data_IF_496221240165
#
_entry.id   IF_496221240165
#
_cell.length_a   1.000
_cell.length_b   1.000
_cell.length_c   1.000
_cell.angle_alpha   90.00
_cell.angle_beta   90.00
_cell.angle_gamma   90.00
#
_symmetry.space_group_name_H-M   'P 1'
#
loop_
_entity.id
_entity.type
_entity.pdbx_description
1 polymer ?
#
# COMPACT_ATOMS: atom_id res chain seq x y z
N UNK A 1 24.10 -66.74 -55.26
CA UNK A 1 24.58 -67.13 -54.84
C UNK A 1 25.22 -67.06 -53.25
N UNK A 2 24.68 -68.03 -52.51
CA UNK A 2 25.17 -68.21 -51.31
C UNK A 2 25.37 -67.41 -50.19
N UNK A 3 24.53 -68.05 -49.22
CA UNK A 3 23.92 -69.24 -48.15
C UNK A 3 23.38 -68.10 -46.56
N UNK A 4 22.54 -68.62 -46.09
CA UNK A 4 21.56 -68.85 -45.35
C UNK A 4 22.44 -69.56 -44.01
N UNK A 5 22.78 -68.95 -42.92
CA UNK A 5 22.52 -69.55 -41.71
C UNK A 5 22.12 -69.13 -40.64
N UNK A 6 21.13 -69.70 -39.67
CA UNK A 6 20.40 -69.64 -38.35
C UNK A 6 21.09 -69.96 -37.53
N UNK A 7 21.10 -69.39 -35.84
CA UNK A 7 21.72 -69.90 -35.50
C UNK A 7 20.15 -69.18 -34.15
N UNK A 8 19.99 -70.27 -33.22
CA UNK A 8 18.97 -70.07 -32.52
C UNK A 8 19.11 -69.07 -31.19
N UNK A 9 17.88 -69.59 -30.23
CA UNK A 9 17.36 -68.29 -29.02
C UNK A 9 18.39 -68.45 -28.05
N UNK A 10 19.07 -67.10 -27.63
CA UNK A 10 19.76 -67.31 -26.09
C UNK A 10 18.76 -66.63 -25.25
N UNK A 11 18.30 -67.57 -24.16
CA UNK A 11 17.54 -67.15 -23.02
C UNK A 11 18.31 -66.01 -22.36
N UNK A 12 17.73 -64.81 -22.56
CA UNK A 12 18.44 -64.07 -21.34
C UNK A 12 17.25 -63.69 -20.29
N UNK A 13 17.87 -64.59 -18.67
CA UNK A 13 17.46 -64.36 -17.54
C UNK A 13 17.43 -62.95 -17.05
N UNK A 14 16.01 -62.21 -16.86
CA UNK A 14 15.78 -60.99 -16.35
C UNK A 14 15.30 -61.10 -14.75
N UNK A 15 16.97 -60.98 -13.94
CA UNK A 15 17.01 -60.86 -12.60
C UNK A 15 16.35 -59.44 -12.11
N UNK A 16 14.89 -59.24 -11.76
CA UNK A 16 14.20 -58.29 -11.48
C UNK A 16 14.81 -57.87 -10.03
N UNK A 17 16.11 -56.76 -9.82
CA UNK A 17 16.41 -56.05 -8.27
C UNK A 17 15.10 -55.44 -8.02
N UNK A 18 14.81 -55.87 -6.98
CA UNK A 18 13.59 -54.68 -6.03
C UNK A 18 14.40 -54.20 -5.18
N UNK A 19 14.21 -52.92 -5.96
CA UNK A 19 14.97 -51.50 -5.22
C UNK A 19 13.37 -51.16 -4.14
N UNK A 20 13.27 -51.37 -3.11
CA UNK A 20 12.84 -51.07 -2.09
C UNK A 20 13.04 -49.62 -2.03
N UNK A 21 11.62 -49.11 -2.65
CA UNK A 21 11.68 -47.29 -2.79
C UNK A 21 11.24 -46.97 -1.22
N UNK A 22 12.11 -46.17 -0.52
CA UNK A 22 11.67 -45.54 0.87
C UNK A 22 10.88 -44.25 0.32
N UNK A 23 9.91 -44.55 1.32
CA UNK A 23 9.09 -43.06 0.72
C UNK A 23 9.86 -42.20 1.04
N UNK A 24 10.02 -41.02 -0.08
CA UNK A 24 10.50 -39.61 0.29
C UNK A 24 9.60 -38.47 1.49
N UNK A 25 10.53 -38.37 2.02
CA UNK A 25 9.98 -37.63 3.49
C UNK A 25 8.75 -36.58 2.74
N UNK A 26 7.84 -37.04 3.13
CA UNK A 26 6.63 -35.36 2.68
C UNK A 26 6.87 -34.62 3.54
N UNK A 27 7.06 -33.49 2.45
CA UNK A 27 7.07 -31.98 3.28
C UNK A 27 6.01 -31.61 4.67
N UNK A 28 6.57 -31.98 5.88
CA UNK A 28 5.66 -31.57 6.58
C UNK A 28 5.24 -29.86 6.15
N UNK A 29 3.58 -30.01 6.00
CA UNK A 29 3.14 -28.71 5.53
C UNK A 29 3.27 -28.44 7.32
N UNK A 30 3.25 -27.34 7.93
CA UNK A 30 3.22 -26.87 9.40
C UNK A 30 1.61 -26.44 8.92
N UNK A 31 0.82 -27.19 9.75
CA UNK A 31 -0.63 -26.55 9.55
C UNK A 31 -1.16 -25.25 10.06
N UNK A 32 -1.15 -24.36 9.14
CA UNK A 32 -0.78 -23.12 9.45
C UNK A 32 -2.58 -23.53 10.41
N UNK A 33 -2.32 -22.44 11.20
CA UNK A 33 -3.48 -22.15 12.40
C UNK A 33 -4.77 -21.86 11.73
N UNK A 34 -5.84 -22.55 11.27
CA UNK A 34 -7.07 -22.18 11.00
C UNK A 34 -7.32 -20.64 11.98
N UNK A 35 -6.92 -20.08 12.37
CA UNK A 35 -7.58 -18.52 12.98
C UNK A 35 -7.62 -17.93 11.70
N UNK A 36 -8.69 -18.37 10.67
CA UNK A 36 -8.98 -16.95 9.78
C UNK A 36 -10.01 -16.34 10.46
N UNK A 37 -9.93 -14.86 10.72
CA UNK A 37 -10.43 -13.86 10.63
C UNK A 37 -11.44 -14.06 9.29
N UNK A 38 -12.53 -14.43 9.08
CA UNK A 38 -13.79 -14.17 7.90
C UNK A 38 -13.78 -13.05 8.02
N UNK A 39 -12.97 -11.78 7.44
CA UNK A 39 -13.26 -10.40 7.16
C UNK A 39 -13.72 -10.13 6.20
N UNK A 40 -15.14 -10.67 5.89
CA UNK A 40 -15.95 -10.51 4.95
C UNK A 40 -16.63 -9.15 5.05
N UNK A 41 -16.57 -8.36 4.28
CA UNK A 41 -17.18 -6.61 3.97
C UNK A 41 -18.03 -6.74 5.00
N UNK A 42 -18.25 -6.00 5.96
CA UNK A 42 -19.03 -4.73 6.54
C UNK A 42 -19.47 -5.69 8.35
N UNK A 43 -19.10 -5.08 8.97
CA UNK A 43 -19.34 -5.24 10.58
C UNK A 43 -18.82 -6.73 10.92
N UNK A 44 -17.37 -7.02 10.78
CA UNK A 44 -16.68 -7.83 11.54
C UNK A 44 -16.66 -7.59 12.79
N UNK A 45 -17.25 -8.23 13.75
CA UNK A 45 -15.87 -8.23 15.05
C UNK A 45 -14.69 -8.28 15.59
N UNK A 46 -13.84 -7.06 15.48
CA UNK A 46 -12.14 -6.53 15.57
C UNK A 46 -11.76 -7.65 16.71
N UNK A 47 -10.64 -8.00 16.45
CA UNK A 47 -10.04 -9.45 17.09
C UNK A 47 -9.25 -8.97 18.35
N UNK A 48 -9.29 -9.22 19.48
CA UNK A 48 -8.82 -8.84 20.64
C UNK A 48 -7.76 -9.16 20.75
N UNK A 49 -6.36 -8.27 20.91
CA UNK A 49 -4.81 -8.31 21.01
C UNK A 49 -5.03 -7.71 22.35
N UNK A 50 -3.96 -8.49 23.29
CA UNK A 50 -2.89 -7.65 24.04
C UNK A 50 -1.53 -7.58 23.76
N UNK A 51 -0.92 -6.48 23.85
CA UNK A 51 0.53 -5.75 23.40
C UNK A 51 1.02 -5.26 24.87
N UNK A 52 1.55 -6.56 25.69
CA UNK A 52 2.14 -5.98 27.03
C UNK A 52 3.12 -5.30 26.62
N UNK A 53 3.69 -4.26 27.40
CA UNK A 53 5.01 -3.80 27.39
C UNK A 53 6.41 -5.00 27.08
N UNK A 54 7.59 -4.36 26.61
CA UNK A 54 8.40 -5.72 26.32
C UNK A 54 9.35 -6.40 27.41
N UNK A 55 9.55 -6.97 27.75
CA UNK A 55 10.50 -7.74 28.68
C UNK A 55 12.10 -7.68 28.02
N UNK A 56 12.87 -6.93 29.28
CA UNK A 56 13.86 -6.84 29.03
C UNK A 56 15.00 -7.97 29.16
N UNK A 57 16.20 -8.28 28.51
CA UNK A 57 16.73 -9.28 28.74
C UNK A 57 18.09 -9.11 28.70
N UNK A 58 18.55 -7.76 29.08
CA UNK A 58 19.65 -7.33 29.76
C UNK A 58 20.05 -6.13 29.83
N UNK A 59 20.94 -5.59 30.91
CA UNK A 59 20.62 -4.40 31.72
C UNK A 59 21.11 -3.27 30.88
N UNK A 60 21.56 -2.72 29.82
CA UNK A 60 21.43 -2.00 29.11
C UNK A 60 20.84 -0.64 29.45
N UNK A 61 21.01 0.25 29.90
CA UNK A 61 20.01 1.21 29.96
C UNK A 61 18.87 1.80 28.58
N UNK A 62 17.68 1.73 28.58
CA UNK A 62 16.58 1.74 28.09
C UNK A 62 16.37 3.19 27.78
N UNK A 63 17.49 3.99 27.03
CA UNK A 63 16.95 5.31 27.30
C UNK A 63 15.95 6.23 26.49
N UNK A 64 15.94 5.53 25.39
CA UNK A 64 14.94 5.77 24.21
C UNK A 64 13.47 5.26 24.87
N UNK A 65 13.11 4.67 26.00
CA UNK A 65 12.12 3.86 26.51
C UNK A 65 11.31 3.08 25.01
N UNK A 66 12.46 2.28 24.54
CA UNK A 66 11.50 1.06 23.62
C UNK A 66 11.12 -0.03 24.16
N UNK A 67 11.23 -0.28 25.18
CA UNK A 67 10.41 -1.59 25.98
C UNK A 67 8.69 -1.82 26.01
N UNK A 68 8.37 0.13 26.14
CA UNK A 68 7.23 0.67 26.36
C UNK A 68 6.74 1.33 24.83
N UNK A 69 7.76 2.16 24.14
CA UNK A 69 7.55 3.00 22.88
C UNK A 69 7.52 2.13 21.80
N UNK A 70 7.69 1.09 21.40
CA UNK A 70 7.71 -0.25 20.65
C UNK A 70 6.38 -0.80 20.66
N UNK A 71 6.26 -1.24 21.64
CA UNK A 71 4.48 -2.24 21.43
C UNK A 71 3.42 -1.17 21.37
N UNK A 72 3.41 0.27 21.99
CA UNK A 72 2.61 1.50 21.40
C UNK A 72 2.32 1.77 20.26
N UNK A 73 3.82 1.84 19.30
CA UNK A 73 3.40 2.13 18.07
C UNK A 73 3.11 0.99 17.37
N UNK A 74 3.04 -0.53 17.92
CA UNK A 74 3.00 -1.60 16.97
C UNK A 74 1.12 -1.77 17.33
N UNK A 75 1.05 -1.40 18.23
CA UNK A 75 -0.50 -1.43 19.44
C UNK A 75 -1.32 -0.03 17.90
N UNK A 76 -0.50 1.18 17.42
CA UNK A 76 -1.59 2.17 16.94
C UNK A 76 -1.52 1.02 15.19
N UNK A 77 -0.85 0.93 14.51
CA UNK A 77 -0.72 0.38 13.56
C UNK A 77 -1.79 -1.17 13.83
N UNK A 78 -2.07 -1.50 14.09
CA UNK A 78 -2.72 -2.79 14.51
C UNK A 78 -4.11 -2.05 14.50
N UNK A 79 -4.47 -1.07 15.22
CA UNK A 79 -5.78 -0.08 15.04
C UNK A 79 -5.68 -0.06 14.32
N UNK A 80 -5.03 0.86 13.59
CA UNK A 80 -5.17 1.67 12.21
C UNK A 80 -5.92 0.54 11.19
N UNK A 81 -5.45 -0.64 11.13
CA UNK A 81 -5.83 -1.72 10.14
C UNK A 81 -7.00 -2.48 10.43
N UNK A 82 -8.01 -1.89 11.24
CA UNK A 82 -9.42 -2.13 11.74
C UNK A 82 -9.60 -3.31 11.72
N UNK A 83 -8.53 -4.14 12.22
CA UNK A 83 -8.73 -5.48 12.27
C UNK A 83 -8.44 -5.61 13.85
N UNK A 84 -7.88 -5.42 14.41
CA UNK A 84 -7.55 -5.70 16.32
C UNK A 84 -8.46 -4.40 16.94
N UNK A 85 -9.11 -4.83 18.00
CA UNK A 85 -9.24 -4.12 19.23
C UNK A 85 -7.58 -4.12 20.05
N UNK A 86 -7.24 -3.37 20.29
CA UNK A 86 -6.09 -3.62 21.15
C UNK A 86 -5.74 -3.14 22.36
N UNK A 87 -5.54 -3.84 23.42
CA UNK A 87 -5.58 -3.57 24.99
C UNK A 87 -3.80 -3.37 25.29
N UNK A 88 -3.23 -2.37 25.95
CA UNK A 88 -2.27 -2.30 26.15
C UNK A 88 -1.89 -2.37 27.55
N UNK A 89 -0.95 -3.60 28.21
CA UNK A 89 -1.15 -3.97 29.38
C UNK A 89 0.57 -3.65 29.27
N UNK A 90 0.99 -3.85 31.47
CA UNK A 90 1.91 -3.89 31.77
C UNK A 90 2.82 -4.89 31.48
N UNK A 91 4.08 -4.88 30.98
CA UNK A 91 5.12 -6.16 30.89
C UNK A 91 4.34 -7.46 31.51
N UNK A 92 4.80 -8.29 30.44
CA UNK A 92 4.41 -10.00 30.99
C UNK A 92 5.70 -10.10 31.76
N UNK A 93 5.42 -11.46 33.43
CA UNK A 93 6.29 -11.58 34.08
C UNK A 93 7.26 -12.64 32.98
N UNK A 94 8.81 -12.73 33.74
CA UNK A 94 9.64 -13.66 33.06
C UNK A 94 9.50 -14.75 32.76
N UNK A 95 8.91 -15.60 33.56
CA UNK A 95 8.73 -17.00 34.00
C UNK A 95 7.43 -17.35 33.64
N UNK A 96 7.93 -18.57 32.83
CA UNK A 96 6.49 -19.49 31.99
C UNK A 96 5.22 -19.34 32.49
N UNK A 97 5.59 -19.47 34.07
CA UNK A 97 4.31 -20.29 34.56
C UNK A 97 3.28 -18.66 35.05
N UNK A 98 4.30 -17.47 35.46
CA UNK A 98 3.62 -16.20 35.79
C UNK A 98 3.19 -15.49 34.21
N UNK A 99 3.43 -16.20 33.07
CA UNK A 99 3.12 -15.75 31.75
C UNK A 99 1.85 -16.84 31.42
N UNK A 100 1.39 -17.63 31.92
CA UNK A 100 0.18 -18.27 32.02
C UNK A 100 -0.74 -17.76 32.49
N UNK A 101 -0.75 -17.67 33.80
CA UNK A 101 -1.50 -16.94 34.40
C UNK A 101 -2.03 -15.77 34.62
N UNK A 102 -1.28 -14.70 33.44
CA UNK A 102 -1.56 -13.33 33.09
C UNK A 102 -2.16 -13.16 31.52
N UNK A 103 -2.33 -14.33 30.55
CA UNK A 103 -2.54 -14.96 29.33
C UNK A 103 -4.25 -15.40 30.09
N UNK A 104 -4.71 -16.14 30.93
CA UNK A 104 -6.08 -16.15 31.83
C UNK A 104 -6.45 -15.26 32.15
N UNK A 105 -5.71 -14.20 32.45
CA UNK A 105 -6.00 -12.31 32.70
C UNK A 105 -6.87 -12.03 32.01
N UNK A 106 -5.91 -11.59 30.76
CA UNK A 106 -5.97 -11.31 29.63
C UNK A 106 -7.00 -11.75 28.49
N UNK A 107 -7.47 -13.31 28.61
CA UNK A 107 -8.50 -14.03 28.24
C UNK A 107 -9.49 -13.55 28.91
N UNK A 108 -9.71 -13.14 30.55
CA UNK A 108 -11.00 -13.25 31.03
C UNK A 108 -11.25 -11.81 30.62
N UNK A 109 -10.26 -10.73 30.02
CA UNK A 109 -10.56 -8.96 29.84
C UNK A 109 -11.09 -9.58 28.13
N UNK A 110 -11.05 -10.41 27.33
CA UNK A 110 -11.33 -10.24 26.18
C UNK A 110 -10.78 -10.08 24.99
N UNK A 111 -8.93 -10.83 25.56
CA UNK A 111 -8.48 -10.53 24.56
C UNK A 111 -8.41 -12.11 23.89
N UNK A 112 -8.12 -11.92 22.42
CA UNK A 112 -8.08 -13.48 21.36
C UNK A 112 -6.87 -14.07 21.47
N UNK A 113 -6.02 -13.21 20.83
CA UNK A 113 -4.64 -13.13 21.26
C UNK A 113 -3.83 -12.27 22.54
N UNK A 114 -2.82 -12.94 22.80
CA UNK A 114 -1.09 -12.08 23.18
C UNK A 114 0.26 -11.55 22.69
N UNK A 115 0.71 -10.70 22.31
CA UNK A 115 1.76 -10.66 21.77
C UNK A 115 3.52 -10.78 22.93
N UNK A 116 4.25 -11.63 23.08
CA UNK A 116 5.26 -11.17 24.06
C UNK A 116 6.05 -11.01 23.65
N UNK A 117 7.22 -10.06 24.12
CA UNK A 117 8.03 -8.97 23.29
C UNK A 117 9.43 -8.98 24.06
N UNK A 118 10.15 -9.63 23.85
CA UNK A 118 12.05 -9.60 24.54
C UNK A 118 12.78 -9.05 23.64
N UNK A 119 13.45 -8.02 24.41
CA UNK A 119 13.74 -6.83 23.56
C UNK A 119 15.43 -7.39 24.29
N UNK A 120 16.29 -7.06 23.56
CA UNK A 120 17.59 -6.51 23.79
C UNK A 120 18.16 -5.28 23.31
N UNK A 121 19.34 -4.53 23.92
CA UNK A 121 19.63 -3.23 23.06
C UNK A 121 21.42 -3.62 23.46
N UNK A 122 22.31 -3.67 22.47
CA UNK A 122 23.15 -4.28 22.15
C UNK A 122 24.39 -2.90 21.52
N UNK A 123 24.77 -2.01 22.13
CA UNK A 123 25.12 -0.76 21.67
C UNK A 123 24.05 -0.12 20.69
N UNK A 124 24.11 0.09 19.61
CA UNK A 124 23.39 1.10 18.26
C UNK A 124 22.35 -0.13 17.77
N UNK A 125 22.47 -1.54 18.22
CA UNK A 125 21.19 -2.81 17.68
C UNK A 125 20.15 -2.82 18.70
N UNK A 126 18.74 -2.65 18.50
CA UNK A 126 17.79 -2.70 19.39
C UNK A 126 17.42 -4.45 18.49
N UNK A 127 17.55 -5.06 19.20
CA UNK A 127 16.82 -6.41 18.56
C UNK A 127 15.81 -6.97 19.40
N UNK A 128 14.34 -7.63 19.27
CA UNK A 128 13.12 -7.76 19.40
C UNK A 128 12.84 -9.54 19.16
N UNK A 129 12.45 -10.36 20.02
CA UNK A 129 11.66 -11.73 19.47
C UNK A 129 10.55 -11.10 19.88
N UNK A 130 9.33 -11.34 19.55
CA UNK A 130 7.99 -11.46 19.61
C UNK A 130 6.97 -12.93 19.32
N UNK A 131 6.44 -13.33 20.46
CA UNK A 131 5.94 -14.15 20.44
C UNK A 131 4.76 -14.32 20.63
N UNK A 132 3.67 -14.76 19.43
CA UNK A 132 2.28 -14.43 19.37
C UNK A 132 1.60 -15.64 19.90
N UNK A 133 0.88 -15.43 20.19
CA UNK A 133 -0.31 -16.64 21.51
C UNK A 133 -1.69 -16.58 20.89
N UNK A 134 -2.20 -17.47 20.96
CA UNK A 134 -3.64 -17.60 20.85
C UNK A 134 -4.30 -18.27 21.88
N UNK A 135 -5.38 -16.82 22.84
CA UNK A 135 -5.27 -17.31 24.25
C UNK A 135 -7.32 -18.20 23.95
N UNK A 136 -7.94 -18.49 22.96
CA UNK A 136 -8.66 -18.66 22.52
C UNK A 136 -8.41 -20.58 23.01
N UNK A 137 -7.57 -20.75 22.72
CA UNK A 137 -6.86 -22.18 22.89
C UNK A 137 -6.64 -22.43 24.49
N UNK A 138 -6.84 -23.43 24.94
CA UNK A 138 -6.79 -23.48 26.53
C UNK A 138 -5.44 -23.65 26.93
N UNK A 139 -4.63 -24.09 26.28
CA UNK A 139 -2.99 -24.38 26.15
C UNK A 139 -2.20 -22.91 26.24
N UNK A 140 -2.69 -22.09 25.67
CA UNK A 140 -2.06 -20.50 25.03
C UNK A 140 -1.53 -21.34 23.93
N UNK A 141 -1.50 -22.03 22.73
CA UNK A 141 -0.68 -22.15 21.97
C UNK A 141 -0.02 -21.02 21.47
N UNK A 142 1.49 -21.09 21.17
CA UNK A 142 2.03 -20.27 20.08
C UNK A 142 1.39 -20.46 18.80
N UNK A 143 1.28 -19.23 18.49
CA UNK A 143 1.01 -19.45 16.28
C UNK A 143 2.45 -18.73 15.84
N UNK A 144 3.08 -17.87 16.48
CA UNK A 144 4.54 -17.39 15.73
C UNK A 144 5.43 -16.79 16.49
N UNK A 145 6.72 -17.57 16.13
CA UNK A 145 7.70 -16.93 16.84
C UNK A 145 8.49 -16.11 16.27
N UNK A 146 9.00 -14.56 16.10
CA UNK A 146 10.25 -14.27 15.39
C UNK A 146 11.44 -13.13 15.63
N UNK A 147 12.18 -13.28 15.38
CA UNK A 147 13.81 -12.58 15.86
C UNK A 147 13.49 -10.86 14.38
N UNK A 148 13.54 -10.50 15.26
CA UNK A 148 13.81 -8.60 14.20
C UNK A 148 14.49 -7.58 14.69
N UNK A 149 15.50 -7.12 14.06
CA UNK A 149 16.28 -6.31 14.22
C UNK A 149 16.60 -4.87 13.49
N UNK A 150 17.17 -3.83 14.36
CA UNK A 150 17.38 -2.60 13.49
C UNK A 150 18.67 -1.83 13.91
N UNK A 151 19.43 -1.26 13.00
CA UNK A 151 20.27 -0.81 13.74
C UNK A 151 20.51 0.86 12.99
N UNK A 152 20.64 1.94 12.82
CA UNK A 152 21.09 2.81 14.28
C UNK A 152 19.22 2.35 15.10
N UNK A 153 19.68 2.61 16.68
CA UNK A 153 18.25 2.14 17.68
C UNK A 153 17.28 3.53 16.67
N UNK A 154 17.38 4.51 16.15
CA UNK A 154 16.79 5.69 15.64
C UNK A 154 15.87 4.78 14.76
N UNK A 155 16.12 3.57 13.61
CA UNK A 155 15.02 3.19 13.04
C UNK A 155 14.13 2.33 13.96
N UNK A 156 13.96 2.84 15.49
CA UNK A 156 13.10 1.34 16.59
C UNK A 156 10.95 1.51 15.34
N UNK A 157 11.27 2.80 14.72
CA UNK A 157 9.73 2.74 14.35
C UNK A 157 9.47 2.20 13.33
N UNK A 158 10.53 1.70 12.26
CA UNK A 158 10.61 0.80 11.17
C UNK A 158 10.39 -0.55 11.50
N UNK A 159 11.28 -1.05 12.63
CA UNK A 159 11.26 -2.35 13.06
C UNK A 159 9.74 -2.67 14.15
N UNK A 160 9.10 -1.64 14.69
CA UNK A 160 7.57 -1.83 15.34
C UNK A 160 6.64 -1.79 14.22
N UNK A 161 6.63 -1.55 12.60
CA UNK A 161 6.02 -1.02 11.59
C UNK A 161 6.45 -2.76 11.22
N UNK A 162 7.44 -3.23 11.04
CA UNK A 162 7.68 -4.27 10.40
C UNK A 162 6.68 -5.65 11.17
N UNK A 163 7.03 -5.83 12.41
CA UNK A 163 6.61 -6.32 13.69
C UNK A 163 4.91 -6.55 13.21
N UNK A 164 4.22 -5.10 13.53
CA UNK A 164 2.88 -5.13 13.34
C UNK A 164 2.17 -5.79 11.89
N UNK A 165 3.51 -5.48 10.56
CA UNK A 165 2.79 -6.43 9.28
C UNK A 165 2.92 -7.88 9.38
N UNK A 166 4.17 -7.95 10.51
CA UNK A 166 3.98 -9.67 10.41
C UNK A 166 2.78 -10.27 11.13
N UNK A 167 2.27 -8.99 12.16
CA UNK A 167 1.18 -9.72 12.98
C UNK A 167 -0.25 -9.64 12.25
N UNK A 168 -0.23 -8.79 11.30
CA UNK A 168 -1.37 -8.63 10.42
C UNK A 168 -0.87 -10.07 9.32
N UNK A 169 0.12 -9.97 8.76
CA UNK A 169 -0.12 -11.55 8.15
C UNK A 169 -0.40 -12.47 8.68
N UNK A 170 0.01 -12.98 9.92
CA UNK A 170 -0.24 -14.44 10.54
C UNK A 170 -1.81 -14.51 10.94
N UNK A 171 -2.63 -13.26 11.09
CA UNK A 171 -4.01 -13.54 11.00
C UNK A 171 -4.77 -13.43 10.00
N UNK A 172 -4.17 -13.16 8.91
CA UNK A 172 -4.80 -12.84 7.38
C UNK A 172 -4.12 -13.54 6.67
N UNK A 173 -2.90 -13.77 6.23
CA UNK A 173 -2.49 -14.41 5.65
C UNK A 173 -2.07 -12.97 4.05
N UNK A 174 -2.47 -12.02 4.39
CA UNK A 174 -2.11 -10.92 3.64
C UNK A 174 -0.91 -9.99 4.85
N UNK A 175 -0.11 -9.03 3.88
CA UNK A 175 1.04 -8.11 4.27
C UNK A 175 0.71 -7.31 4.64
N UNK A 176 0.94 -6.29 5.85
CA UNK A 176 -0.17 -5.36 6.26
C UNK A 176 0.65 -4.34 5.39
N UNK A 177 0.67 -2.74 6.01
CA UNK A 177 0.82 -1.44 5.26
C UNK A 177 1.61 -0.66 6.21
N UNK A 178 2.14 -0.85 7.54
CA UNK A 178 2.34 -0.37 8.20
C UNK A 178 3.89 -0.23 7.65
N UNK A 179 5.29 -0.71 6.96
CA UNK A 179 5.99 0.26 6.45
C UNK A 179 6.15 0.90 4.73
N UNK A 180 4.48 1.44 4.52
CA UNK A 180 4.08 2.04 3.67
C UNK A 180 4.23 3.39 4.01
N UNK A 181 4.49 4.14 2.53
CA UNK A 181 4.89 5.87 2.71
C UNK A 181 3.32 6.52 1.88
N UNK A 182 3.47 7.82 2.04
CA UNK A 182 2.62 8.61 1.49
C UNK A 182 3.33 9.47 0.95
N UNK A 183 3.43 9.61 -0.30
CA UNK A 183 4.00 10.69 -1.23
C UNK A 183 2.92 12.21 -1.30
N UNK A 184 3.16 13.34 -1.51
CA UNK A 184 2.35 14.17 -1.68
C UNK A 184 2.43 15.45 -1.73
N UNK A 185 1.73 16.70 -2.41
CA UNK A 185 2.15 17.67 -2.96
C UNK A 185 2.05 18.82 -1.32
N UNK A 186 3.31 19.44 -0.71
CA UNK A 186 3.23 20.38 0.36
C UNK A 186 3.68 21.56 -0.13
N UNK A 187 2.29 22.75 0.18
CA UNK A 187 2.32 23.95 -0.03
C UNK A 187 3.09 24.48 1.01
N UNK A 188 4.18 25.24 0.98
CA UNK A 188 4.54 26.41 1.72
C UNK A 188 5.06 27.80 1.09
N UNK A 189 4.62 28.84 1.23
CA UNK A 189 4.35 29.80 0.71
C UNK A 189 4.19 29.77 -0.66
N UNK A 190 5.11 30.29 -1.91
CA UNK A 190 4.56 30.22 -3.53
C UNK A 190 4.95 28.75 -3.99
N UNK A 191 5.69 28.18 -3.35
CA UNK A 191 5.92 26.99 -3.69
C UNK A 191 5.93 25.61 -3.53
N UNK A 192 5.22 25.16 -4.39
CA UNK A 192 4.67 23.39 -4.15
C UNK A 192 5.42 22.56 -4.68
N UNK A 193 6.18 21.74 -3.37
CA UNK A 193 6.99 20.22 -3.30
C UNK A 193 6.57 19.46 -3.17
N UNK A 194 7.25 18.01 -3.42
CA UNK A 194 6.73 16.69 -3.46
C UNK A 194 7.54 16.17 -2.02
N UNK A 195 6.80 15.75 -0.62
CA UNK A 195 7.15 15.02 0.38
C UNK A 195 6.57 13.86 0.84
N UNK A 196 6.90 13.32 1.66
CA UNK A 196 6.68 11.76 1.96
C UNK A 196 6.90 12.03 3.22
N UNK A 197 5.49 11.05 3.91
CA UNK A 197 6.04 10.55 5.02
C UNK A 197 5.59 9.01 5.53
N UNK A 198 5.67 8.40 6.70
CA UNK A 198 5.52 7.44 7.14
C UNK A 198 3.39 7.13 6.96
N UNK A 199 3.13 6.25 6.43
CA UNK A 199 1.53 5.64 6.58
C UNK A 199 0.79 6.45 7.71
N UNK A 200 1.42 6.89 8.88
CA UNK A 200 0.68 7.22 9.78
C UNK A 200 0.88 8.62 10.40
N UNK A 201 1.84 9.51 9.45
CA UNK A 201 2.19 10.70 9.33
C UNK A 201 3.42 10.83 9.92
N UNK A 202 4.04 10.37 10.27
CA UNK A 202 5.57 10.62 10.95
C UNK A 202 6.61 10.46 9.76
N UNK A 203 8.19 10.82 10.23
CA UNK A 203 9.30 11.25 9.15
C UNK A 203 8.84 11.63 8.41
N UNK A 204 8.26 12.93 8.37
CA UNK A 204 8.22 13.66 7.24
C UNK A 204 10.07 14.14 6.61
N UNK A 205 9.70 13.46 5.09
CA UNK A 205 11.33 14.07 4.41
C UNK A 205 10.52 14.73 2.87
N UNK A 206 11.82 15.27 2.30
CA UNK A 206 11.60 16.02 1.29
C UNK A 206 11.98 14.84 0.28
N UNK A 207 11.21 15.29 -1.02
CA UNK A 207 11.27 13.87 -2.39
C UNK A 207 11.89 15.20 -3.48
N UNK A 208 11.31 16.25 -3.13
CA UNK A 208 11.76 17.31 -4.61
C UNK A 208 12.33 18.66 -3.23
N UNK A 209 13.10 19.53 -3.99
CA UNK A 209 13.35 20.78 -3.52
C UNK A 209 14.04 21.59 -4.87
N UNK A 210 12.73 22.02 -5.54
CA UNK A 210 12.89 22.32 -6.84
C UNK A 210 12.91 24.32 -7.43
N UNK A 211 12.48 24.56 -5.66
CA UNK A 211 12.06 25.70 -5.74
C UNK A 211 10.95 26.05 -6.68
N UNK A 212 9.79 25.56 -7.11
CA UNK A 212 8.86 25.63 -8.17
C UNK A 212 8.34 24.59 -7.99
N UNK A 213 6.51 24.84 -9.11
CA UNK A 213 5.45 24.39 -8.30
C UNK A 213 5.81 22.78 -9.20
N UNK A 214 5.67 21.60 -8.23
CA UNK A 214 6.00 20.19 -8.26
C UNK A 214 4.62 19.92 -8.03
N UNK A 215 3.34 18.73 -8.76
CA UNK A 215 2.36 18.29 -9.16
C UNK A 215 2.08 16.71 -8.94
N UNK A 216 0.97 16.34 -9.16
CA UNK A 216 1.03 15.25 -9.43
C UNK A 216 1.60 13.31 -9.25
N UNK A 217 2.02 13.66 -7.86
CA UNK A 217 2.83 12.76 -7.65
C UNK A 217 2.29 11.34 -7.97
N UNK A 218 2.85 10.02 -8.72
CA UNK A 218 2.82 8.88 -8.43
C UNK A 218 4.01 7.73 -8.56
N UNK A 219 3.51 6.95 -7.24
CA UNK A 219 4.56 6.43 -6.99
C UNK A 219 4.96 4.70 -8.09
N UNK A 220 6.22 4.33 -8.46
CA UNK A 220 6.69 3.04 -9.52
C UNK A 220 5.62 2.17 -8.54
N UNK A 221 5.36 1.27 -8.98
CA UNK A 221 4.86 -0.32 -8.51
C UNK A 221 6.43 -1.21 -8.30
N UNK A 222 7.13 -0.80 -8.94
CA UNK A 222 8.61 -1.90 -8.90
C UNK A 222 9.94 -1.32 -8.48
N UNK A 223 9.86 -0.32 -8.01
CA UNK A 223 11.30 0.60 -8.26
C UNK A 223 11.46 1.78 -7.00
N UNK A 224 10.15 1.98 -6.27
CA UNK A 224 10.06 2.95 -5.46
C UNK A 224 10.38 4.47 -5.80
N UNK A 225 10.55 4.57 -7.02
CA UNK A 225 10.57 6.01 -7.82
C UNK A 225 8.85 6.95 -7.21
N UNK A 226 9.24 8.10 -8.09
CA UNK A 226 8.03 8.79 -7.88
C UNK A 226 8.35 9.37 -9.27
N UNK A 227 7.07 9.45 -9.78
CA UNK A 227 6.93 10.74 -11.13
C UNK A 227 6.68 11.71 -10.67
N UNK A 228 5.98 12.95 -11.33
CA UNK A 228 5.60 13.99 -10.94
C UNK A 228 5.82 14.88 -12.20
N UNK A 229 4.43 15.88 -12.15
CA UNK A 229 4.76 17.10 -13.30
C UNK A 229 5.64 18.14 -12.40
N UNK A 230 6.47 18.92 -12.89
CA UNK A 230 7.05 19.84 -12.85
C UNK A 230 6.98 21.00 -13.37
N UNK A 231 7.18 22.35 -12.99
CA UNK A 231 7.65 23.61 -14.03
C UNK A 231 8.81 23.89 -13.27
N UNK A 232 10.13 23.37 -12.63
CA UNK A 232 11.36 23.18 -12.63
C UNK A 232 12.13 24.26 -14.16
N UNK A 233 11.57 23.35 -15.50
CA UNK A 233 12.20 23.84 -16.53
C UNK A 233 11.39 24.81 -17.41
N UNK A 234 10.53 25.43 -16.80
CA UNK A 234 9.58 26.88 -16.64
C UNK A 234 8.15 25.96 -17.86
N UNK A 235 8.43 24.62 -17.87
CA UNK A 235 7.02 23.92 -18.48
C UNK A 235 6.69 23.14 -17.49
N UNK A 236 5.10 22.63 -18.16
CA UNK A 236 4.92 21.69 -17.06
C UNK A 236 5.22 20.18 -17.54
N UNK A 237 6.94 19.98 -17.70
CA UNK A 237 6.94 18.32 -18.03
C UNK A 237 7.18 17.36 -16.70
N UNK A 238 7.42 16.13 -17.33
CA UNK A 238 7.22 14.97 -16.78
C UNK A 238 8.29 14.68 -16.47
N UNK A 239 8.78 14.34 -14.76
CA UNK A 239 9.85 14.07 -14.41
C UNK A 239 10.14 12.76 -13.45
N UNK A 240 11.16 12.13 -13.01
CA UNK A 240 11.36 11.10 -12.41
C UNK A 240 12.20 11.54 -11.07
N UNK A 241 11.97 10.94 -10.07
CA UNK A 241 12.94 10.40 -8.72
C UNK A 241 12.75 9.51 -8.63
N UNK A 242 14.61 9.21 -7.53
CA UNK A 242 14.85 7.80 -6.89
C UNK A 242 15.09 8.50 -5.07
N UNK A 243 14.07 8.41 -4.42
CA UNK A 243 14.32 8.89 -2.78
C UNK A 243 14.98 8.08 -2.11
N UNK A 244 15.17 6.95 -2.36
CA UNK A 244 15.49 5.83 -1.71
C UNK A 244 17.00 5.21 -2.40
N UNK A 245 17.40 5.67 -3.34
CA UNK A 245 18.56 5.25 -3.97
C UNK A 245 19.62 6.03 -3.57
N UNK A 246 20.25 5.65 -2.58
CA UNK A 246 22.09 6.35 -2.02
C UNK A 246 22.70 7.15 -3.47
N UNK A 247 22.64 6.58 -4.69
CA UNK A 247 23.48 6.83 -5.75
C UNK A 247 22.82 8.06 -6.76
N UNK A 248 21.35 8.23 -6.49
CA UNK A 248 20.63 9.09 -7.36
C UNK A 248 20.18 10.63 -6.12
N UNK A 249 20.69 10.30 -4.89
CA UNK A 249 20.08 10.93 -3.66
C UNK A 249 20.73 13.05 -4.39
N UNK A 250 19.89 13.76 -4.23
CA UNK A 250 20.58 14.62 -4.42
C UNK A 250 20.64 15.35 -6.12
N UNK A 251 20.89 14.31 -7.08
CA UNK A 251 20.91 14.60 -8.50
C UNK A 251 19.64 14.97 -8.78
N UNK A 252 19.31 15.86 -9.98
CA UNK A 252 18.86 16.65 -10.72
C UNK A 252 17.95 15.48 -11.16
N UNK A 253 16.24 15.72 -11.23
CA UNK A 253 14.94 14.70 -11.37
C UNK A 253 15.20 14.32 -13.01
N UNK A 254 15.20 12.85 -13.50
CA UNK A 254 15.32 12.11 -14.53
C UNK A 254 14.02 13.05 -15.02
N UNK A 255 14.19 13.75 -16.83
CA UNK A 255 13.23 14.37 -17.18
C UNK A 255 12.55 12.89 -18.26
N UNK A 256 11.48 12.21 -18.19
CA UNK A 256 10.42 11.62 -18.47
C UNK A 256 9.76 11.69 -20.40
N UNK A 257 9.15 13.15 -20.13
CA UNK A 257 8.09 13.87 -21.08
C UNK A 257 8.77 15.09 -21.10
N UNK A 258 8.91 15.81 -22.11
CA UNK A 258 8.60 17.02 -22.27
C UNK A 258 8.36 17.86 -23.69
N UNK A 259 6.89 17.27 -24.06
CA UNK A 259 6.34 17.99 -25.02
C UNK A 259 5.94 19.15 -24.52
N UNK A 260 5.28 20.01 -25.91
CA UNK A 260 4.78 21.00 -25.67
C UNK A 260 3.41 20.94 -25.09
N UNK A 261 2.97 21.75 -24.29
CA UNK A 261 1.87 22.15 -23.60
C UNK A 261 1.55 21.00 -22.08
N UNK A 262 0.58 20.60 -21.96
CA UNK A 262 0.81 19.51 -20.47
C UNK A 262 1.51 18.53 -21.29
N UNK A 263 2.23 17.87 -19.61
CA UNK A 263 2.70 16.44 -19.38
C UNK A 263 2.25 16.24 -17.79
N UNK A 264 0.92 16.18 -17.51
CA UNK A 264 0.76 15.65 -16.44
C UNK A 264 -0.45 14.16 -15.53
N UNK A 265 -0.66 14.28 -14.70
CA UNK A 265 -1.02 13.08 -14.15
C UNK A 265 -0.90 11.88 -14.67
N UNK A 266 0.50 11.78 -14.29
CA UNK A 266 1.21 10.38 -14.62
C UNK A 266 0.53 9.07 -13.65
N UNK A 267 0.52 7.87 -14.31
CA UNK A 267 -0.23 6.93 -13.76
C UNK A 267 0.64 5.58 -14.06
N UNK A 268 1.14 5.02 -13.95
CA UNK A 268 1.90 3.33 -13.64
C UNK A 268 1.21 2.49 -13.96
N UNK A 269 1.47 1.79 -14.69
CA UNK A 269 0.58 0.49 -15.18
C UNK A 269 1.50 -0.37 -13.90
N UNK A 270 0.42 -1.80 -13.64
CA UNK A 270 1.28 -2.54 -12.64
C UNK A 270 2.45 -2.77 -12.75
N UNK A 271 2.59 -3.77 -13.78
CA UNK A 271 4.65 -4.25 -14.22
C UNK A 271 5.20 -3.08 -14.05
N UNK A 272 5.23 -1.84 -14.12
CA UNK A 272 6.28 -0.67 -14.02
C UNK A 272 6.46 -0.20 -15.43
N UNK A 273 6.26 -0.85 -16.49
CA UNK A 273 7.11 -0.63 -18.05
C UNK A 273 6.55 0.36 -18.54
N UNK A 274 5.19 0.30 -18.37
CA UNK A 274 4.71 1.83 -18.54
C UNK A 274 3.87 2.87 -17.99
N UNK A 275 3.93 4.12 -18.38
CA UNK A 275 3.29 5.18 -17.95
C UNK A 275 1.91 5.35 -18.17
N UNK A 276 0.64 5.63 -18.26
CA UNK A 276 -0.04 6.51 -18.75
C UNK A 276 -0.33 8.14 -18.25
N UNK A 277 -0.44 8.84 -19.30
CA UNK A 277 -0.37 10.27 -18.54
C UNK A 277 -0.87 11.35 -19.68
N UNK A 278 -1.41 12.13 -19.43
CA UNK A 278 -2.39 13.48 -20.02
C UNK A 278 -1.18 14.43 -20.85
N UNK A 279 -1.02 14.38 -21.86
CA UNK A 279 -0.33 15.76 -22.93
C UNK A 279 -1.70 16.04 -23.70
N UNK A 280 -1.31 17.67 -24.16
CA UNK A 280 -1.83 18.50 -24.72
C UNK A 280 -1.07 18.61 -26.35
N UNK A 281 -0.18 17.73 -26.59
CA UNK A 281 0.62 17.95 -27.78
C UNK A 281 0.04 17.78 -28.90
N UNK A 282 -1.58 17.56 -28.91
CA UNK A 282 -2.20 17.70 -30.40
C UNK A 282 -2.73 18.63 -30.10
N UNK A 283 -2.86 19.79 -29.20
CA UNK A 283 -3.71 21.17 -29.03
C UNK A 283 -5.02 20.82 -27.71
N UNK A 284 -5.06 19.43 -27.58
CA UNK A 284 -6.07 19.20 -26.63
C UNK A 284 -5.54 17.92 -26.03
N UNK A 285 -6.26 17.98 -24.49
CA UNK A 285 -5.65 16.97 -23.47
C UNK A 285 -6.31 15.79 -23.96
N UNK A 286 -4.95 14.83 -23.89
CA UNK A 286 -5.89 13.45 -24.31
C UNK A 286 -4.37 12.29 -23.60
N UNK A 287 -5.34 11.34 -23.61
CA UNK A 287 -4.03 9.96 -22.73
C UNK A 287 -3.70 9.53 -23.57
N UNK A 288 -2.07 9.67 -23.00
CA UNK A 288 -1.23 9.08 -23.71
C UNK A 288 -0.25 7.85 -22.91
N UNK A 289 0.19 6.55 -23.45
CA UNK A 289 1.26 5.65 -22.31
C UNK A 289 2.72 6.07 -23.32
N UNK A 290 3.59 5.78 -22.29
CA UNK A 290 5.15 5.98 -22.14
C UNK A 290 5.54 4.91 -21.87
N UNK A 291 6.48 4.17 -23.32
CA UNK A 291 7.06 3.30 -22.62
C UNK A 291 8.19 3.56 -21.57
N UNK A 292 8.83 3.43 -20.30
CA UNK A 292 9.75 3.88 -19.11
C UNK A 292 10.80 3.41 -19.91
N UNK A 293 11.89 5.08 -19.84
CA UNK A 293 13.25 4.58 -20.22
C UNK A 293 13.25 5.03 -21.56
N UNK A 294 12.33 4.94 -22.56
CA UNK A 294 12.73 5.53 -24.22
C UNK A 294 11.31 6.97 -24.41
N UNK A 295 11.32 7.09 -25.53
CA UNK A 295 10.50 8.16 -26.19
C UNK A 295 9.73 7.44 -27.04
N UNK A 296 8.83 6.63 -26.94
CA UNK A 296 8.27 5.63 -27.02
C UNK A 296 6.71 5.79 -26.94
N UNK A 297 5.79 6.97 -27.08
CA UNK A 297 4.78 7.26 -27.44
C UNK A 297 3.72 6.98 -27.89
N UNK A 298 2.56 6.33 -27.41
CA UNK A 298 1.41 5.99 -27.82
C UNK A 298 -0.17 6.79 -27.60
N UNK A 299 -0.44 7.32 -28.51
CA UNK A 299 -1.70 7.86 -28.25
C UNK A 299 -3.04 6.81 -28.06
N UNK A 300 -3.92 7.13 -26.96
CA UNK A 300 -4.75 6.09 -26.72
C UNK A 300 -6.05 7.07 -26.70
N UNK A 301 -6.59 8.01 -26.64
CA UNK A 301 -7.75 8.80 -26.88
C UNK A 301 -6.96 10.01 -27.85
N UNK A 302 -8.43 10.11 -29.08
CA UNK A 302 -8.00 11.19 -29.71
C UNK A 302 -9.48 11.66 -30.36
N UNK A 303 -10.24 12.48 -29.62
CA UNK A 303 -11.13 13.35 -29.95
C UNK A 303 -11.14 14.54 -29.57
N UNK A 304 -12.85 15.54 -29.08
CA UNK A 304 -12.64 17.08 -28.89
C UNK A 304 -12.95 17.20 -27.59
N UNK A 305 -13.47 16.53 -26.53
CA UNK A 305 -13.15 16.45 -25.08
C UNK A 305 -11.80 16.21 -24.62
N UNK A 306 -11.51 16.81 -23.05
CA UNK A 306 -10.66 16.65 -22.89
C UNK A 306 -10.43 15.76 -21.49
N UNK A 307 -9.55 15.05 -22.05
CA UNK A 307 -9.07 13.28 -21.11
C UNK A 307 -8.06 13.62 -20.09
N UNK A 308 -8.41 13.80 -19.44
CA UNK A 308 -7.43 13.43 -17.88
C UNK A 308 -7.51 12.40 -16.85
N UNK A 309 -6.43 12.69 -15.87
CA UNK A 309 -6.54 11.67 -15.04
C UNK A 309 -6.41 10.45 -15.10
N UNK A 310 -5.48 9.69 -16.05
CA UNK A 310 -5.39 8.02 -16.22
C UNK A 310 -5.19 7.47 -14.87
N UNK A 311 -5.81 6.05 -14.81
CA UNK A 311 -5.61 4.92 -13.83
C UNK A 311 -5.92 3.93 -14.15
N UNK A 312 -4.56 2.87 -14.19
CA UNK A 312 -5.10 1.47 -14.61
C UNK A 312 -5.54 0.76 -13.64
N UNK A 313 -6.44 -0.75 -14.18
CA UNK A 313 -6.59 -1.91 -13.18
C UNK A 313 -5.78 -2.21 -12.82
N UNK A 314 -5.83 -3.16 -11.64
CA UNK A 314 -4.80 -3.85 -11.19
C UNK A 314 -4.33 -4.78 -12.13
N UNK A 315 -5.12 -5.37 -13.13
CA UNK A 315 -4.92 -6.35 -14.27
C UNK A 315 -3.68 -5.72 -15.16
N UNK A 316 -3.98 -4.24 -15.64
CA UNK A 316 -3.74 -3.95 -16.58
C UNK A 316 -3.92 -3.61 -17.88
N UNK A 317 -5.00 -4.44 -17.93
CA UNK A 317 -6.18 -4.31 -18.85
C UNK A 317 -6.69 -2.71 -19.34
N UNK A 318 -7.16 -2.74 -18.42
CA UNK A 318 -7.86 -1.29 -18.41
C UNK A 318 -7.50 -0.05 -17.94
N UNK A 319 -8.11 0.97 -18.37
CA UNK A 319 -7.45 1.94 -17.86
C UNK A 319 -9.19 2.96 -17.53
N UNK A 320 -9.08 3.65 -16.30
CA UNK A 320 -10.04 4.98 -16.06
C UNK A 320 -9.59 6.14 -15.93
N UNK A 321 -10.56 6.42 -16.69
CA UNK A 321 -10.05 8.26 -16.97
C UNK A 321 -11.13 9.10 -17.04
N UNK A 322 -10.64 10.88 -16.74
CA UNK A 322 -12.23 11.68 -16.91
C UNK A 322 -12.22 12.02 -18.12
N UNK A 323 -13.36 12.19 -18.83
CA UNK A 323 -13.36 12.47 -20.15
C UNK A 323 -14.75 13.99 -19.71
N UNK A 324 -14.47 15.03 -20.98
CA UNK A 324 -15.87 15.93 -21.21
C UNK A 324 -16.12 15.78 -22.08
N UNK A 325 -16.49 14.51 -23.26
CA UNK A 325 -16.61 14.40 -24.74
C UNK A 325 -18.49 14.10 -24.64
N UNK A 326 -19.31 14.03 -23.30
CA UNK A 326 -20.40 14.35 -23.53
C UNK A 326 -20.84 15.24 -22.89
N UNK A 327 -19.95 16.51 -22.73
CA UNK A 327 -20.31 18.25 -22.34
C UNK A 327 -19.92 18.48 -21.15
N UNK A 328 -19.66 17.53 -20.09
CA UNK A 328 -19.49 17.44 -18.48
C UNK A 328 -18.04 16.63 -18.03
N UNK A 329 -17.37 16.64 -17.25
CA UNK A 329 -16.26 15.58 -16.92
C UNK A 329 -16.96 14.85 -16.04
N UNK A 330 -16.79 13.28 -16.68
CA UNK A 330 -16.91 12.00 -16.66
C UNK A 330 -16.10 11.24 -16.17
N UNK A 331 -16.22 9.89 -15.09
CA UNK A 331 -15.73 8.73 -15.29
C UNK A 331 -15.84 7.80 -16.38
N UNK A 332 -14.83 7.12 -17.42
CA UNK A 332 -15.26 6.68 -18.77
C UNK A 332 -14.09 5.36 -18.38
N UNK A 333 -13.93 4.07 -18.71
CA UNK A 333 -13.28 3.23 -18.57
C UNK A 333 -12.87 2.72 -20.52
N UNK A 334 -11.63 2.57 -20.57
CA UNK A 334 -11.22 1.27 -21.73
C UNK A 334 -10.04 0.71 -21.58
N UNK A 335 -9.64 -0.15 -22.66
CA UNK A 335 -8.85 -0.52 -23.25
C UNK A 335 -7.65 -0.08 -22.76
N UNK A 336 -6.50 -1.48 -22.28
CA UNK A 336 -5.33 -0.59 -22.31
C UNK A 336 -4.70 -0.27 -23.52
N UNK A 337 -5.27 -0.66 -24.79
CA UNK A 337 -4.95 -0.03 -25.97
C UNK A 337 -5.60 1.27 -26.78
N UNK A 338 -6.85 1.81 -25.80
CA UNK A 338 -7.16 2.96 -25.91
C UNK A 338 -8.82 2.44 -26.88
N UNK A 339 -9.19 1.28 -27.07
CA UNK A 339 -10.53 0.85 -27.92
C UNK A 339 -11.44 0.62 -26.26
N UNK A 340 -12.92 0.27 -26.92
CA UNK A 340 -13.92 0.18 -25.99
C UNK A 340 -14.35 0.77 -24.77
N UNK A 341 -13.88 2.71 -25.40
CA UNK A 341 -14.28 3.71 -24.20
C UNK A 341 -15.54 3.27 -23.80
N UNK A 342 -16.02 3.42 -22.80
CA UNK A 342 -17.07 3.49 -22.43
C UNK A 342 -17.51 4.44 -20.88
N UNK A 343 -18.54 5.00 -21.06
CA UNK A 343 -18.77 6.03 -19.99
C UNK A 343 -19.13 4.62 -18.69
N UNK A 344 -18.58 5.35 -17.21
CA UNK A 344 -19.24 4.70 -16.23
C UNK A 344 -19.98 5.68 -15.12
N UNK A 345 -19.07 6.59 -15.13
CA UNK A 345 -20.32 7.60 -14.23
C UNK A 345 -21.80 8.60 -14.47
N UNK A 346 -22.31 8.24 -13.93
CA UNK A 346 -23.90 8.76 -14.01
C UNK A 346 -24.31 9.65 -12.82
N UNK A 347 -25.11 10.58 -12.86
CA UNK A 347 -25.83 11.45 -12.13
C UNK A 347 -24.99 12.29 -11.32
N UNK A 348 -23.65 12.71 -12.09
CA UNK A 348 -23.00 13.74 -11.39
C UNK A 348 -22.73 14.67 -12.14
N UNK A 349 -22.90 16.21 -12.08
CA UNK A 349 -22.55 17.53 -13.39
C UNK A 349 -20.88 17.33 -13.65
N UNK A 350 -20.20 16.74 -12.28
CA UNK A 350 -18.85 16.82 -13.04
C UNK A 350 -18.25 16.08 -11.87
N UNK A 351 -17.44 14.96 -12.60
CA UNK A 351 -16.87 13.21 -11.83
C UNK A 351 -15.32 13.40 -12.45
N UNK A 352 -14.62 13.31 -11.35
CA UNK A 352 -12.99 13.78 -12.06
C UNK A 352 -11.95 12.61 -11.02
N UNK A 353 -10.72 12.37 -11.46
CA UNK A 353 -9.50 12.06 -10.56
C UNK A 353 -10.29 10.42 -10.20
N UNK A 354 -10.37 9.69 -11.00
CA UNK A 354 -10.66 8.33 -11.01
C UNK A 354 -9.38 7.51 -10.27
N UNK A 355 -9.42 6.66 -9.43
CA UNK A 355 -8.34 5.60 -8.71
C UNK A 355 -9.20 4.12 -8.87
N UNK A 356 -8.07 3.41 -9.51
CA UNK A 356 -8.80 2.10 -9.36
C UNK A 356 -8.09 1.12 -8.01
N UNK A 357 -9.59 0.59 -7.55
CA UNK A 357 -8.69 -0.68 -5.98
C UNK A 357 -7.74 -1.45 -6.75
N UNK A 358 -6.91 -1.14 -5.65
CA UNK A 358 -5.70 -2.79 -6.44
C UNK A 358 -6.25 -4.12 -6.29
N UNK A 359 -7.79 -4.22 -5.69
CA UNK A 359 -8.39 -6.01 -5.40
C UNK A 359 -9.27 -5.41 -7.29
N UNK A 360 -9.40 -4.24 -7.51
CA UNK A 360 -10.07 -4.59 -9.05
C UNK A 360 -11.70 -4.40 -9.09
N UNK A 361 -12.24 -4.03 -7.47
CA UNK A 361 -13.67 -4.50 -7.48
C UNK A 361 -13.92 -3.18 -7.13
N UNK A 362 -13.29 -1.85 -7.45
CA UNK A 362 -13.73 -0.49 -7.21
C UNK A 362 -12.93 0.54 -7.25
N UNK A 363 -13.54 1.53 -8.18
CA UNK A 363 -13.05 2.78 -8.25
C UNK A 363 -13.62 4.17 -7.68
N UNK A 364 -12.64 4.47 -7.03
CA UNK A 364 -13.01 5.68 -6.65
C UNK A 364 -12.84 7.49 -7.41
N UNK A 365 -13.44 8.05 -6.63
CA UNK A 365 -13.65 9.32 -8.09
C UNK A 365 -13.78 10.39 -7.25
N UNK A 366 -13.54 11.98 -7.63
CA UNK A 366 -14.19 13.09 -7.12
C UNK A 366 -15.08 13.75 -7.53
N UNK A 367 -16.53 14.12 -6.81
CA UNK A 367 -17.49 14.40 -7.46
C UNK A 367 -17.81 15.93 -6.87
N UNK A 368 -18.47 16.71 -7.84
CA UNK A 368 -19.05 18.01 -7.56
C UNK A 368 -20.27 17.67 -6.89
N UNK A 369 -20.32 18.09 -5.95
CA UNK A 369 -21.75 18.62 -5.01
C UNK A 369 -22.38 20.08 -4.43
N UNK A 370 -23.56 20.11 -3.94
CA UNK A 370 -23.82 21.85 -3.57
C UNK A 370 -22.65 22.05 -2.66
N UNK A 371 -21.86 21.37 -1.63
CA UNK A 371 -20.89 21.57 -0.82
C UNK A 371 -19.17 21.64 -0.95
N UNK A 372 -19.27 21.96 -2.44
CA UNK A 372 -17.60 21.52 -3.00
C UNK A 372 -17.42 20.06 -3.80
N UNK A 373 -16.47 19.19 -3.09
CA UNK A 373 -16.29 18.04 -3.64
C UNK A 373 -16.23 16.66 -2.59
N UNK A 374 -16.58 16.31 -3.06
CA UNK A 374 -16.61 14.59 -2.67
C UNK A 374 -16.39 13.25 -2.85
N UNK A 375 -15.81 12.39 -2.20
CA UNK A 375 -15.41 11.16 -2.38
C UNK A 375 -16.51 10.41 -2.97
N UNK A 376 -16.39 9.96 -3.78
CA UNK A 376 -17.50 8.55 -4.44
C UNK A 376 -16.51 7.27 -5.08
N UNK A 377 -17.48 6.29 -4.63
CA UNK A 377 -16.99 4.91 -4.78
C UNK A 377 -18.24 4.39 -6.10
N UNK A 378 -17.82 3.47 -7.23
CA UNK A 378 -18.52 2.71 -7.83
C UNK A 378 -17.60 1.87 -8.60
N UNK A 379 -18.62 0.80 -8.79
CA UNK A 379 -17.70 -0.53 -9.59
C UNK A 379 -17.37 -0.42 -11.10
N UNK A 380 -16.54 -1.23 -11.02
CA UNK A 380 -15.74 -1.18 -12.70
C UNK A 380 -17.19 -1.33 -13.97
N UNK A 381 -18.39 -2.16 -13.93
CA UNK A 381 -19.41 -2.25 -14.40
C UNK A 381 -20.19 -0.94 -14.13
N UNK A 382 -20.22 0.00 -13.68
CA UNK A 382 -21.06 1.12 -13.45
C UNK A 382 -22.22 0.79 -12.38
N UNK A 383 -21.90 -0.34 -11.65
CA UNK A 383 -23.01 -0.56 -10.34
C UNK A 383 -22.72 0.06 -9.29
N UNK A 384 -23.24 0.45 -7.93
CA UNK A 384 -23.09 0.57 -6.98
C UNK A 384 -22.71 1.49 -6.24
N UNK A 385 -22.73 2.39 -7.22
CA UNK A 385 -22.59 4.14 -6.79
C UNK A 385 -22.54 4.78 -6.04
N UNK A 386 -21.73 4.56 -4.78
CA UNK A 386 -21.86 6.08 -3.16
C UNK A 386 -21.02 6.48 -2.92
N UNK A 387 -21.79 7.52 -1.84
CA UNK A 387 -20.47 8.61 -1.56
C UNK A 387 -19.98 8.16 -0.20
N UNK A 388 -18.65 8.05 -0.44
CA UNK A 388 -17.74 7.77 0.91
C UNK A 388 -17.79 9.09 1.72
N UNK A 389 -17.91 10.23 1.74
CA UNK A 389 -17.79 11.69 2.05
C UNK A 389 -18.69 12.58 2.05
N UNK A 390 -19.26 13.25 2.89
CA UNK A 390 -20.51 14.07 2.29
C UNK A 390 -20.76 15.60 3.28
N UNK A 391 -20.52 16.58 3.09
CA UNK A 391 -20.97 17.95 3.53
C UNK A 391 -20.22 18.11 5.09
N UNK A 392 -18.60 17.96 4.88
CA UNK A 392 -17.65 18.16 5.81
C UNK A 392 -16.48 18.64 4.58
N UNK A 393 -16.34 19.60 3.84
CA UNK A 393 -15.30 20.46 3.18
C UNK A 393 -15.56 19.63 1.73
N UNK A 394 -14.45 20.11 0.77
CA UNK A 394 -14.00 19.94 0.03
C UNK A 394 -13.01 18.45 0.25
N UNK A 395 -13.84 17.54 -0.82
CA UNK A 395 -12.73 15.71 -0.14
C UNK A 395 -12.35 15.63 -1.56
N UNK A 396 -10.79 15.52 -1.84
CA UNK A 396 -10.56 14.66 -3.66
C UNK A 396 -9.21 14.30 -3.52
N UNK A 397 -8.79 14.41 -4.56
CA UNK A 397 -7.74 13.23 -4.77
C UNK A 397 -7.15 11.80 -3.99
N UNK A 398 -8.45 11.58 -3.88
CA UNK A 398 -7.60 9.84 -3.63
C UNK A 398 -6.88 9.19 -3.80
N UNK A 399 -5.88 8.14 -3.02
CA UNK A 399 -5.24 7.08 -3.47
C UNK A 399 -5.09 5.77 -2.27
N UNK A 400 -5.31 4.54 -2.93
CA UNK A 400 -5.19 3.45 -2.32
C UNK A 400 -4.36 3.14 -1.63
N UNK A 401 -4.00 2.45 -0.21
CA UNK A 401 -3.25 1.98 0.12
C UNK A 401 -3.12 0.46 -0.87
N UNK A 402 -1.98 -0.17 -0.79
CA UNK A 402 -1.79 -1.39 -1.41
C UNK A 402 -2.55 -2.90 -1.03
N UNK A 403 -3.52 -2.80 0.03
CA UNK A 403 -4.25 -3.79 0.69
C UNK A 403 -5.89 -3.40 0.06
N UNK A 404 -6.15 -1.93 -0.59
CA UNK A 404 -7.73 -1.81 -0.86
C UNK A 404 -8.48 -1.64 -0.17
N UNK A 405 -8.20 -1.44 1.23
CA UNK A 405 -9.02 -1.26 2.24
C UNK A 405 -8.95 0.30 3.18
N UNK A 406 -7.64 0.89 2.87
CA UNK A 406 -7.70 2.04 3.05
C UNK A 406 -7.27 3.36 2.20
N UNK A 407 -7.83 4.45 2.30
CA UNK A 407 -7.26 5.20 1.13
C UNK A 407 -7.11 6.73 2.05
N UNK A 408 -6.49 7.19 1.21
CA UNK A 408 -5.76 8.39 2.14
C UNK A 408 -6.18 9.74 0.69
N UNK A 409 -6.61 10.94 1.37
CA UNK A 409 -7.04 11.53 0.59
C UNK A 409 -7.07 13.19 0.78
N UNK A 410 -6.85 14.24 0.20
CA UNK A 410 -7.01 15.94 0.70
C UNK A 410 -8.80 16.10 1.57
N UNK A 411 -8.39 16.61 2.30
CA UNK A 411 -9.69 17.30 2.83
C UNK A 411 -9.49 18.82 3.46
N UNK A 412 -10.55 19.74 2.92
CA UNK A 412 -10.28 21.32 3.38
C UNK A 412 -11.28 21.60 4.91
N UNK A 413 -11.81 20.22 4.98
CA UNK A 413 -12.94 19.87 6.35
C UNK A 413 -12.15 21.17 8.02
N UNK A 414 -10.80 21.14 7.90
CA UNK A 414 -10.23 21.53 9.01
C UNK A 414 -9.60 23.39 8.92
N UNK A 415 -10.91 23.88 7.52
CA UNK A 415 -10.36 25.22 7.20
C UNK A 415 -9.11 25.39 6.27
N UNK A 416 -7.83 24.18 6.29
CA UNK A 416 -6.66 24.06 5.15
C UNK A 416 -6.67 22.75 5.09
N UNK A 417 -6.36 22.73 3.28
CA UNK A 417 -6.01 21.03 3.25
C UNK A 417 -4.95 20.49 3.70
N UNK A 418 -5.44 19.18 4.04
CA UNK A 418 -4.83 18.22 4.51
C UNK A 418 -4.92 16.94 4.06
N UNK A 419 -4.35 16.37 4.64
CA UNK A 419 -4.12 14.35 4.17
C UNK A 419 -5.25 14.29 5.84
N UNK A 420 -6.22 13.04 5.19
CA UNK A 420 -6.96 12.42 5.82
C UNK A 420 -6.96 10.56 5.45
N UNK A 421 -7.26 9.91 6.36
CA UNK A 421 -6.78 8.58 5.49
C UNK A 421 -8.53 8.44 6.39
N UNK A 422 -9.05 7.10 5.63
CA UNK A 422 -10.01 6.25 5.88
C UNK A 422 -10.54 4.50 4.95
N UNK A 423 -11.12 4.29 5.71
CA UNK A 423 -11.74 2.48 5.31
C UNK A 423 -12.44 2.52 3.66
N UNK A 424 -12.33 1.94 3.03
CA UNK A 424 -12.84 1.85 1.66
C UNK A 424 -14.11 1.69 1.45
N UNK A 425 -15.25 1.78 2.57
CA UNK A 425 -16.68 2.23 2.79
C UNK A 425 -16.61 3.61 3.30
N UNK A 426 -15.66 4.43 3.28
CA UNK A 426 -15.47 5.91 4.08
C UNK A 426 -16.32 5.82 5.80
N UNK A 427 -15.65 4.72 6.10
CA UNK A 427 -15.57 4.97 7.98
C UNK A 427 -14.18 5.11 8.25
N UNK A 428 -14.01 5.47 9.41
CA UNK A 428 -12.97 5.66 10.25
C UNK A 428 -11.99 6.89 9.98
N UNK A 429 -12.34 8.13 9.18
CA UNK A 429 -12.24 9.29 8.60
C UNK A 429 -11.39 9.53 9.88
N UNK A 430 -10.12 9.88 9.67
CA UNK A 430 -9.12 10.72 10.86
C UNK A 430 -7.68 11.33 10.07
N UNK A 431 -7.90 12.55 10.51
CA UNK A 431 -6.39 13.33 9.68
C UNK A 431 -5.07 12.62 10.31
N UNK A 432 -4.55 13.03 9.08
CA UNK A 432 -3.51 12.09 8.92
C UNK A 432 -1.70 13.49 9.31
N UNK A 433 -1.98 14.55 8.31
CA UNK A 433 -1.40 15.75 8.42
C UNK A 433 -2.09 16.74 9.18
N UNK A 434 -1.02 17.57 10.01
CA UNK A 434 -1.40 18.82 10.88
C UNK A 434 -0.33 19.82 10.06
N UNK A 435 -0.01 19.75 9.50
CA UNK A 435 1.10 20.97 8.67
C UNK A 435 0.54 22.65 8.72
N UNK A 436 2.01 23.53 8.84
CA UNK A 436 1.37 24.47 9.26
C UNK A 436 1.38 25.41 7.73
N UNK A 437 1.68 24.31 6.37
CA UNK A 437 0.87 24.64 5.05
C UNK A 437 0.07 23.73 4.56
N UNK A 438 0.01 23.87 3.39
CA UNK A 438 -1.38 23.04 3.07
C UNK A 438 -0.60 21.50 2.17
N UNK A 439 -1.43 20.42 2.20
CA UNK A 439 -1.28 19.35 2.16
C UNK A 439 -2.15 18.69 1.13
N UNK A 440 -1.88 18.01 -0.18
CA UNK A 440 -2.60 17.89 -0.87
C UNK A 440 -2.37 16.63 -2.25
N UNK A 441 -2.98 16.43 -3.03
CA UNK A 441 -2.80 15.04 -4.01
C UNK A 441 -1.66 14.14 -3.34
N UNK A 442 -2.01 13.40 -2.40
CA UNK A 442 -1.62 12.37 -1.91
C UNK A 442 -1.58 10.98 -3.16
N UNK A 443 -0.43 10.33 -2.53
CA UNK A 443 -0.77 8.55 -3.42
C UNK A 443 0.38 8.02 -2.36
N UNK A 444 -0.16 7.14 -2.54
CA UNK A 444 0.35 5.51 -1.34
C UNK A 444 1.30 4.92 -2.22
N UNK A 445 1.98 4.50 -1.53
CA UNK A 445 3.20 3.71 -2.11
C UNK A 445 3.34 2.58 -1.75
N UNK A 446 3.76 1.67 -3.19
CA UNK A 446 3.40 0.22 -2.87
C UNK A 446 4.50 -0.39 -1.50
N UNK A 447 4.19 -1.47 -1.52
CA UNK A 447 4.61 -2.00 0.18
C UNK A 447 6.32 -2.02 -0.56
N UNK A 448 7.24 -2.66 0.71
CA UNK A 448 8.70 -1.91 0.02
C UNK A 448 8.98 -3.68 0.01
N UNK A 449 9.72 -3.82 -1.28
CA UNK A 449 9.85 -5.44 -1.92
C UNK A 449 10.82 -5.89 -0.80
#
# INVERSE_FOLDING_TARGET
MTRARRLGPIALLLAALLISALPAPTPSHSQGVEVFLNVTQGGSKKLGIAIPEFTRLNQTPDEGNFARGVPEIIGNDLRFSALFAVANTPALPPAPDGIKQEFGRLQQAGAHAAMHGLMRIDGQRLTIEFRLYDLTNPEFRLIASKMFWVEPLADHRRLAHRIADEVVYQFTGERGIAETKIAYVSQQGQNKEIVMIDYDGFNLAPITNLHSTSLSPAWSPVDSSVAFTSFFKGYPYLFRVFPFNPRRRGQDPELMSAWPGLNTAPAWAPDGRIIALTLSKGGNPDIFTLRVGTSDFRQLTNNRGIETDPSWSPTGREIAFTSDRTGSPQIWVMSAEGTNARRLSFGGSFDTQPRWSPRGDTIIFTRRTAGGFDLWAIQPDGSNARALTQNNGSNEAASWAPNGRHIVFSSSRGGRVQLYTMLADGTEQQPLTRDRGEASSPTWSPRPQ
#
